data_IF_023637775257
#
_entry.id   IF_023637775257
#
_cell.length_a   1.000
_cell.length_b   1.000
_cell.length_c   1.000
_cell.angle_alpha   90.00
_cell.angle_beta   90.00
_cell.angle_gamma   90.00
#
_symmetry.space_group_name_H-M   'P 1'
#
loop_
_entity.id
_entity.type
_entity.pdbx_description
1 polymer ?
#
# COMPACT_ATOMS: atom_id res chain seq x y z
N UNK A 1 6.30 -9.26 -21.14
CA UNK A 1 6.76 -8.60 -19.69
C UNK A 1 5.85 -8.20 -18.77
N UNK A 2 5.65 -7.99 -17.56
CA UNK A 2 5.11 -7.82 -16.58
C UNK A 2 5.42 -6.40 -16.19
N UNK A 3 4.62 -5.44 -15.86
CA UNK A 3 4.82 -4.05 -15.59
C UNK A 3 4.37 -4.48 -13.99
N UNK A 4 5.40 -3.58 -13.05
CA UNK A 4 4.50 -3.92 -11.92
C UNK A 4 4.34 -2.04 -11.50
N UNK A 5 3.27 -1.56 -10.80
CA UNK A 5 2.72 -0.33 -10.52
C UNK A 5 3.26 -0.64 -9.10
N UNK A 6 3.19 1.19 -8.32
CA UNK A 6 3.90 1.48 -7.28
C UNK A 6 2.28 1.50 -6.29
N UNK A 7 1.90 1.19 -5.59
CA UNK A 7 1.02 1.64 -4.78
C UNK A 7 1.35 1.44 -3.01
N UNK A 8 0.36 2.83 -2.53
CA UNK A 8 0.62 3.28 -1.53
C UNK A 8 -0.45 2.96 -0.56
N UNK A 9 -0.30 2.15 0.50
CA UNK A 9 -1.12 0.98 1.62
C UNK A 9 -1.37 2.18 2.89
N UNK A 10 -1.67 2.73 2.79
CA UNK A 10 -2.55 3.55 4.05
C UNK A 10 -2.75 2.61 5.08
N UNK A 11 -2.43 2.97 6.84
CA UNK A 11 -2.51 1.66 7.88
C UNK A 11 -2.85 2.90 8.77
N UNK A 12 -3.34 1.90 9.79
CA UNK A 12 -3.26 2.45 10.96
C UNK A 12 -2.13 1.47 11.95
N UNK A 13 -1.46 2.40 12.91
CA UNK A 13 -0.16 2.01 13.64
C UNK A 13 -0.63 2.32 15.15
N UNK A 14 -0.60 1.89 15.79
CA UNK A 14 -0.57 2.60 17.19
C UNK A 14 -1.21 3.82 17.64
N UNK A 15 -1.92 3.78 16.44
CA UNK A 15 -3.08 5.33 16.53
C UNK A 15 -2.65 6.39 15.57
N UNK A 16 -1.44 5.96 14.72
CA UNK A 16 -0.91 6.67 13.84
C UNK A 16 -1.35 6.50 12.35
N UNK A 17 -1.31 7.00 11.75
CA UNK A 17 -1.38 7.09 10.47
C UNK A 17 -0.02 7.11 9.48
N UNK A 18 0.17 5.92 9.07
CA UNK A 18 1.21 5.06 8.14
C UNK A 18 1.06 4.97 6.81
N UNK A 19 1.81 5.15 5.85
CA UNK A 19 1.96 4.69 4.26
C UNK A 19 2.83 3.79 4.23
N UNK A 20 2.74 2.62 3.61
CA UNK A 20 3.62 1.70 2.96
C UNK A 20 3.95 1.72 1.10
N UNK A 21 4.77 2.10 1.03
CA UNK A 21 5.27 2.03 -0.51
C UNK A 21 5.30 0.50 -1.49
N UNK A 22 4.22 -0.11 -2.24
CA UNK A 22 4.58 -1.58 -2.39
C UNK A 22 4.96 -1.98 -3.64
N UNK A 23 5.26 -2.29 -4.31
CA UNK A 23 5.12 -2.31 -6.04
C UNK A 23 4.80 -4.04 -6.29
N UNK A 24 3.81 -4.13 -7.18
CA UNK A 24 2.85 -5.02 -7.22
C UNK A 24 1.89 -4.73 -8.65
N UNK A 25 1.83 -6.17 -9.40
CA UNK A 25 0.45 -5.80 -10.76
C UNK A 25 -0.56 -5.46 -9.99
N UNK A 26 -1.07 -5.91 -8.83
CA UNK A 26 -2.20 -4.95 -9.34
C UNK A 26 -2.78 -4.71 -7.96
N UNK A 27 -3.90 -3.83 -7.59
CA UNK A 27 -4.01 -3.19 -5.55
C UNK A 27 -3.93 -5.01 -5.15
N UNK A 28 -4.96 -6.10 -5.17
CA UNK A 28 -4.95 -6.95 -4.76
C UNK A 28 -3.76 -7.60 -3.85
N UNK A 29 -2.68 -7.77 -5.44
CA UNK A 29 -1.52 -8.63 -4.63
C UNK A 29 -0.87 -7.65 -3.88
N UNK A 30 -0.62 -6.18 -3.95
CA UNK A 30 -0.34 -4.76 -3.10
C UNK A 30 -0.36 -5.35 -1.35
N UNK A 31 -1.78 -5.72 -1.62
CA UNK A 31 -2.56 -6.11 -0.35
C UNK A 31 -2.32 -6.99 0.43
N UNK A 32 -2.08 -8.47 -0.36
CA UNK A 32 -1.32 -9.63 0.05
C UNK A 32 -0.28 -9.13 0.49
N UNK A 33 0.79 -8.53 0.07
CA UNK A 33 2.54 -8.72 0.33
C UNK A 33 2.39 -7.63 1.50
N UNK A 34 1.20 -6.68 2.27
CA UNK A 34 1.18 -5.75 3.07
C UNK A 34 0.99 -7.17 3.88
N UNK A 35 0.30 -7.66 3.66
CA UNK A 35 -0.76 -8.42 5.12
C UNK A 35 0.67 -9.69 5.36
N UNK A 36 1.11 -9.90 4.74
CA UNK A 36 2.88 -10.60 4.41
C UNK A 36 4.15 -9.68 5.84
N UNK A 37 3.79 -8.80 5.75
CA UNK A 37 4.77 -7.77 6.70
C UNK A 37 3.79 -7.19 8.15
N UNK A 38 2.73 -7.08 7.90
CA UNK A 38 1.76 -6.30 9.09
C UNK A 38 0.97 -7.18 8.51
N UNK A 39 0.54 -6.99 10.32
CA UNK A 39 -1.03 -7.28 10.44
C UNK A 39 -1.94 -5.70 10.56
N UNK A 40 -1.56 -4.56 10.59
CA UNK A 40 -2.43 -3.95 11.12
C UNK A 40 -3.65 -3.93 10.15
N UNK A 41 -4.58 -2.99 10.21
CA UNK A 41 -6.03 -2.49 9.00
C UNK A 41 -5.38 -1.71 8.15
N UNK A 42 -5.62 -2.30 6.99
CA UNK A 42 -6.01 -1.29 5.60
C UNK A 42 -6.66 -0.49 6.09
N UNK A 43 -6.36 1.16 5.44
CA UNK A 43 -7.22 2.17 5.38
C UNK A 43 -7.49 2.33 4.06
N UNK A 44 -6.30 2.26 3.31
CA UNK A 44 -6.38 2.44 1.96
C UNK A 44 -5.46 1.99 1.07
N UNK A 45 -6.14 1.39 -0.27
CA UNK A 45 -4.61 1.28 -1.71
C UNK A 45 -5.40 1.56 -2.19
N UNK A 46 -3.86 2.35 -3.06
CA UNK A 46 -4.07 3.44 -4.12
C UNK A 46 -2.79 3.56 -4.82
N UNK A 47 -2.74 3.97 -6.24
CA UNK A 47 -1.81 3.68 -6.89
C UNK A 47 -0.81 5.20 -6.12
N UNK A 48 0.53 5.46 -6.75
CA UNK A 48 1.12 5.89 -6.15
C UNK A 48 0.81 7.46 -6.34
N UNK A 49 0.73 7.42 -7.88
CA UNK A 49 0.29 9.11 -8.71
C UNK A 49 -0.89 9.48 -8.09
N UNK A 50 -1.91 8.59 -7.17
CA UNK A 50 -3.17 9.18 -7.04
C UNK A 50 -3.18 9.37 -5.18
N UNK A 51 -1.86 8.95 -4.29
CA UNK A 51 -2.10 9.33 -2.77
C UNK A 51 -1.22 10.58 -2.67
N UNK A 52 -1.80 10.94 -1.52
CA UNK A 52 -1.84 12.19 -0.78
C UNK A 52 -0.17 12.44 -0.39
N UNK A 53 0.01 11.22 -0.40
CA UNK A 53 1.11 10.88 0.70
C UNK A 53 2.56 11.02 -0.33
N UNK A 54 2.00 11.42 -1.73
CA UNK A 54 3.09 12.10 -2.32
C UNK A 54 3.78 12.97 -2.67
N UNK A 55 5.18 13.16 -2.67
CA UNK A 55 6.13 13.82 -2.86
C UNK A 55 6.38 14.55 -4.14
#
# INVERSE_FOLDING_TARGET
MIKENEYVIAYTYKGQRRFEHIFARTPGEAQDLFRGRHTEHIDSCVLAKYSIDKK
#
